data_IF_463593576281
#
_entry.id   IF_463593576281
#
_cell.length_a   1.000
_cell.length_b   1.000
_cell.length_c   1.000
_cell.angle_alpha   90.00
_cell.angle_beta   90.00
_cell.angle_gamma   90.00
#
_symmetry.space_group_name_H-M   'P 1'
#
loop_
_entity.id
_entity.type
_entity.pdbx_description
1 polymer ?
#
# COMPACT_ATOMS: atom_id res chain seq x y z
N UNK A 1 9.51 -0.88 -6.16
CA UNK A 1 9.49 -1.91 -4.68
C UNK A 1 8.90 -3.11 -5.14
N UNK A 2 7.92 -2.94 -5.80
CA UNK A 2 6.77 -4.76 -6.30
C UNK A 2 7.95 -5.43 -6.99
N UNK A 3 9.12 -4.69 -8.03
CA UNK A 3 9.66 -5.67 -9.01
C UNK A 3 10.74 -6.59 -8.38
N UNK A 4 10.92 -5.72 -6.87
CA UNK A 4 11.37 -6.40 -6.17
C UNK A 4 10.87 -7.53 -5.04
N UNK A 5 10.47 -7.07 -4.76
CA UNK A 5 9.08 -8.58 -4.06
C UNK A 5 8.86 -9.58 -4.88
N UNK A 6 8.45 -9.30 -6.47
CA UNK A 6 8.20 -10.12 -7.22
C UNK A 6 9.19 -10.99 -7.53
N UNK A 7 10.38 -10.66 -7.92
CA UNK A 7 11.45 -12.04 -7.25
C UNK A 7 11.46 -13.16 -6.70
N UNK A 8 10.42 -13.11 -5.54
CA UNK A 8 10.40 -14.05 -4.27
C UNK A 8 8.90 -14.48 -4.04
N UNK A 9 7.66 -13.45 -4.94
CA UNK A 9 5.98 -13.63 -4.97
C UNK A 9 6.04 -13.64 -6.06
N UNK A 10 5.64 -14.59 -7.05
CA UNK A 10 5.21 -14.50 -7.81
C UNK A 10 3.43 -13.74 -8.44
N UNK A 11 3.06 -13.85 -7.09
CA UNK A 11 1.64 -13.46 -7.22
C UNK A 11 1.54 -12.44 -6.07
N UNK A 12 1.27 -11.41 -6.60
CA UNK A 12 1.08 -10.11 -5.69
C UNK A 12 -0.43 -9.63 -5.74
N UNK A 13 -1.32 -9.47 -4.30
CA UNK A 13 -2.43 -8.14 -4.47
C UNK A 13 -2.11 -7.39 -4.09
N UNK A 14 -2.07 -6.29 -4.41
CA UNK A 14 -1.08 -5.07 -4.30
C UNK A 14 -2.46 -3.66 -4.27
N UNK A 15 -2.82 -3.20 -2.59
CA UNK A 15 -4.08 -2.36 -2.20
C UNK A 15 -3.33 -0.77 -2.17
N UNK A 16 -3.83 0.36 -3.37
CA UNK A 16 -3.42 1.85 -3.71
C UNK A 16 -4.49 2.12 -2.63
N UNK A 17 -3.74 2.86 -1.83
CA UNK A 17 -4.43 4.04 -1.41
C UNK A 17 -4.21 5.52 -1.42
N UNK A 18 -4.95 6.09 -1.61
CA UNK A 18 -4.36 7.17 -2.53
C UNK A 18 -5.16 8.50 -2.92
N UNK A 19 -5.96 9.68 -2.30
CA UNK A 19 -6.77 10.59 -2.52
C UNK A 19 -6.77 11.37 -3.50
N UNK A 20 -5.61 11.53 -4.39
CA UNK A 20 -5.31 12.12 -5.16
C UNK A 20 -5.76 11.32 -7.01
N UNK A 21 -6.54 11.83 -7.88
CA UNK A 21 -6.78 11.35 -8.45
C UNK A 21 -6.13 11.51 -10.14
N UNK A 22 -5.19 12.72 -10.17
CA UNK A 22 -4.26 12.78 -10.88
C UNK A 22 -2.81 11.78 -10.58
N UNK A 23 -2.65 11.60 -9.36
CA UNK A 23 -1.85 10.62 -9.04
C UNK A 23 -2.39 9.33 -8.76
N UNK A 24 -3.14 8.98 -9.15
CA UNK A 24 -3.57 7.35 -9.76
C UNK A 24 -3.94 7.64 -10.60
N UNK A 25 -4.05 8.07 -11.65
CA UNK A 25 -4.03 8.02 -13.14
C UNK A 25 -2.85 7.76 -13.77
N UNK A 26 -1.43 8.61 -13.15
CA UNK A 26 -0.19 8.84 -13.86
C UNK A 26 0.35 7.15 -13.04
N UNK A 27 -0.08 7.07 -12.00
CA UNK A 27 0.66 5.51 -11.47
C UNK A 27 -0.09 3.94 -12.11
N UNK A 28 -1.03 4.43 -12.67
CA UNK A 28 -2.07 3.43 -13.68
C UNK A 28 -0.98 3.52 -15.07
N UNK A 29 -0.79 4.26 -15.81
CA UNK A 29 -0.01 4.65 -16.88
C UNK A 29 1.39 4.11 -16.30
N UNK A 30 2.07 4.20 -15.58
CA UNK A 30 3.35 3.42 -15.03
C UNK A 30 3.41 1.97 -15.16
N UNK A 31 2.00 1.61 -14.56
CA UNK A 31 1.47 0.51 -14.04
C UNK A 31 1.50 -0.46 -15.87
N UNK A 32 1.08 0.05 -16.61
CA UNK A 32 0.68 -0.41 -18.00
C UNK A 32 2.26 -0.47 -18.74
N UNK A 33 2.57 0.64 -18.35
CA UNK A 33 4.13 0.84 -19.39
C UNK A 33 4.84 -0.67 -18.89
N UNK A 34 4.90 -0.95 -17.63
CA UNK A 34 5.87 -1.97 -17.43
C UNK A 34 4.96 -3.43 -17.22
N UNK A 35 4.00 -3.65 -18.01
CA UNK A 35 3.26 -4.32 -17.45
C UNK A 35 3.53 -6.09 -17.76
N UNK A 36 4.18 -6.33 -18.53
CA UNK A 36 5.42 -7.45 -18.38
C UNK A 36 6.56 -7.84 -17.06
N UNK A 37 6.79 -6.54 -16.74
CA UNK A 37 7.73 -6.53 -15.62
C UNK A 37 6.70 -7.01 -14.22
N UNK A 38 5.59 -6.33 -14.49
CA UNK A 38 4.40 -6.38 -13.38
C UNK A 38 3.50 -7.51 -13.78
N UNK A 39 3.50 -8.42 -14.40
CA UNK A 39 3.12 -9.69 -14.62
C UNK A 39 2.17 -10.35 -13.64
N UNK A 40 1.32 -10.69 -13.27
CA UNK A 40 1.05 -11.82 -12.03
C UNK A 40 0.91 -10.62 -10.19
N UNK A 41 1.06 -9.62 -10.93
CA UNK A 41 0.54 -8.41 -9.68
C UNK A 41 -0.73 -7.95 -10.44
N UNK A 42 -1.57 -7.81 -9.17
CA UNK A 42 -2.83 -7.24 -9.44
C UNK A 42 -3.28 -6.51 -8.47
N UNK A 43 -3.90 -5.09 -9.08
CA UNK A 43 -3.93 -3.63 -8.31
C UNK A 43 -5.48 -3.51 -8.20
N UNK A 44 -5.36 -2.95 -6.87
CA UNK A 44 -6.86 -2.11 -5.97
C UNK A 44 -6.61 -1.19 -5.75
N UNK A 45 -7.06 -0.15 -6.53
CA UNK A 45 -7.05 0.94 -6.83
C UNK A 45 -8.36 1.95 -5.83
N UNK A 46 -8.12 2.77 -4.74
CA UNK A 46 -8.64 3.60 -3.73
C UNK A 46 -8.25 4.64 -3.96
N UNK A 47 -9.46 5.51 -4.28
CA UNK A 47 -9.49 6.95 -4.07
C UNK A 47 -10.01 7.43 -2.86
N UNK A 48 -9.30 7.30 -1.90
CA UNK A 48 -9.22 7.93 -0.80
C UNK A 48 -7.88 8.19 0.05
N UNK A 49 -8.66 8.46 1.01
CA UNK A 49 -7.16 9.41 2.60
C UNK A 49 -7.32 7.90 3.26
N UNK A 50 -6.41 7.60 3.92
CA UNK A 50 -5.93 7.03 4.92
C UNK A 50 -6.46 6.85 6.04
N UNK A 51 -7.36 7.71 6.29
CA UNK A 51 -8.24 8.28 7.43
C UNK A 51 -9.51 7.79 6.96
N UNK A 52 -9.76 7.82 5.50
CA UNK A 52 -11.37 6.74 5.24
C UNK A 52 -10.87 5.20 4.81
N UNK A 53 -10.05 4.93 5.01
CA UNK A 53 -9.46 3.73 4.48
C UNK A 53 -9.67 2.97 5.90
N UNK A 54 -9.07 3.60 6.99
CA UNK A 54 -9.11 2.96 8.28
C UNK A 54 -10.35 2.81 8.60
N UNK A 55 -11.33 3.99 8.85
CA UNK A 55 -12.71 3.54 9.33
C UNK A 55 -13.38 2.56 8.39
N UNK A 56 -13.47 2.61 7.40
CA UNK A 56 -13.86 1.78 6.18
C UNK A 56 -13.42 0.24 6.53
N UNK A 57 -12.42 0.35 7.18
CA UNK A 57 -11.59 -1.29 7.46
C UNK A 57 -11.48 -1.42 8.97
N UNK A 58 -12.28 -0.54 9.91
CA UNK A 58 -11.35 -1.10 11.22
C UNK A 58 -12.14 -2.26 12.13
N UNK A 59 -13.30 -2.72 11.86
CA UNK A 59 -13.21 -4.27 11.78
C UNK A 59 -12.81 -5.34 11.06
N UNK A 60 -11.89 -5.24 9.73
CA UNK A 60 -11.61 -6.04 8.74
C UNK A 60 -10.47 -6.70 9.15
N UNK A 61 -10.77 -8.08 9.04
CA UNK A 61 -10.00 -9.54 9.65
C UNK A 61 -8.90 -9.30 8.50
N UNK A 62 -8.66 -8.64 7.50
CA UNK A 62 -7.83 -8.43 6.32
C UNK A 62 -6.26 -8.36 6.79
N UNK A 63 -5.39 -9.33 6.39
CA UNK A 63 -3.97 -8.75 6.93
C UNK A 63 -3.11 -8.51 5.77
N UNK A 64 -2.06 -7.98 5.78
CA UNK A 64 -1.23 -7.95 4.91
C UNK A 64 0.34 -8.26 5.35
N UNK A 65 1.53 -8.86 4.47
CA UNK A 65 2.35 -9.40 4.44
C UNK A 65 2.92 -7.72 4.10
N UNK A 66 2.61 -7.41 3.85
CA UNK A 66 3.75 -5.92 3.38
C UNK A 66 2.92 -4.66 3.19
N UNK A 67 3.33 -3.45 4.24
CA UNK A 67 2.71 -2.32 4.16
C UNK A 67 3.39 -1.18 3.91
N UNK A 68 3.66 -0.23 3.24
CA UNK A 68 4.19 0.69 2.65
C UNK A 68 3.74 1.97 3.03
N UNK A 69 3.96 3.11 4.02
CA UNK A 69 3.71 4.40 3.94
C UNK A 69 5.03 5.46 3.86
N UNK A 70 4.90 5.76 2.24
CA UNK A 70 6.39 6.66 1.86
C UNK A 70 5.74 8.13 2.25
N UNK A 71 5.98 9.33 2.52
CA UNK A 71 5.66 10.50 2.43
C UNK A 71 4.34 10.54 2.76
N UNK A 72 3.90 9.77 3.36
CA UNK A 72 2.42 10.35 3.38
C UNK A 72 2.08 10.58 4.82
N UNK A 73 2.30 10.08 5.75
CA UNK A 73 2.41 10.47 7.44
C UNK A 73 2.36 11.77 7.31
N UNK A 74 2.62 13.48 7.08
CA UNK A 74 2.75 14.78 7.16
C UNK A 74 1.08 15.32 7.33
N UNK A 75 0.53 14.77 6.34
CA UNK A 75 -1.03 14.73 6.18
C UNK A 75 -1.81 14.48 7.13
N UNK A 76 -1.50 13.46 8.15
CA UNK A 76 -2.16 13.13 8.94
C UNK A 76 -2.04 14.25 10.16
N UNK A 77 -3.42 14.59 11.28
CA UNK A 77 -2.58 15.36 12.55
C UNK A 77 -2.08 14.79 13.22
N UNK A 78 -1.04 15.52 14.12
CA UNK A 78 -0.37 15.10 14.87
C UNK A 78 -1.25 14.37 16.29
N UNK A 79 -2.40 14.33 16.49
CA UNK A 79 -3.48 14.00 17.20
C UNK A 79 -3.79 12.53 16.96
N UNK A 80 -3.81 12.52 15.52
CA UNK A 80 -4.25 10.69 15.62
C UNK A 80 -3.42 9.93 14.36
N UNK A 81 -2.06 10.40 14.70
CA UNK A 81 -0.75 9.92 14.24
C UNK A 81 -0.79 8.74 14.71
N UNK A 82 -0.70 8.30 16.36
CA UNK A 82 -0.44 7.06 16.87
C UNK A 82 -1.59 6.11 16.90
N UNK A 83 -3.06 6.60 16.43
CA UNK A 83 -4.28 5.64 16.40
C UNK A 83 -3.80 5.07 14.69
N UNK A 84 -3.78 5.66 14.00
CA UNK A 84 -3.26 5.38 12.22
C UNK A 84 -2.36 4.77 12.37
N UNK A 85 -0.90 4.73 13.05
CA UNK A 85 0.47 3.65 12.51
C UNK A 85 0.02 2.36 14.05
N UNK A 86 -0.89 2.52 14.74
CA UNK A 86 -1.65 0.76 15.32
C UNK A 86 -2.49 0.49 14.39
N UNK A 87 -3.33 0.60 13.50
CA UNK A 87 -4.50 0.69 13.00
C UNK A 87 -3.55 -0.21 11.96
N UNK A 88 -2.42 -0.01 11.21
CA UNK A 88 -1.77 -0.27 10.34
C UNK A 88 -0.93 -1.15 10.85
N UNK A 89 -0.65 -0.97 12.11
CA UNK A 89 0.23 -1.99 12.57
C UNK A 89 -0.29 -3.18 13.01
N UNK A 90 -1.62 -3.26 13.35
CA UNK A 90 -2.94 -4.63 13.59
C UNK A 90 -2.69 -4.87 11.88
N UNK A 91 -3.00 -3.92 10.81
CA UNK A 91 -3.49 -4.86 9.61
C UNK A 91 -2.38 -5.83 9.54
N UNK A 92 -0.75 -5.43 9.85
CA UNK A 92 -0.12 -6.22 9.40
C UNK A 92 0.63 -7.10 9.97
N UNK A 93 0.79 -8.63 9.35
CA UNK A 93 1.64 -9.89 9.90
C UNK A 93 2.80 -10.08 8.91
N UNK A 94 3.43 -9.31 8.78
CA UNK A 94 4.83 -9.14 8.03
C UNK A 94 5.53 -7.83 8.56
N UNK A 95 5.83 -7.32 7.22
CA UNK A 95 6.74 -5.71 7.44
C UNK A 95 6.15 -4.69 7.36
N UNK A 96 6.77 -3.79 7.66
CA UNK A 96 6.39 -1.99 7.56
C UNK A 96 7.16 -1.55 7.51
N UNK A 97 6.99 -0.37 6.40
CA UNK A 97 7.79 0.74 5.83
C UNK A 97 7.37 2.08 6.07
N UNK A 98 8.20 2.71 6.93
CA UNK A 98 7.34 3.93 6.91
C UNK A 98 8.05 4.86 6.54
N UNK A 99 8.34 5.56 5.80
CA UNK A 99 9.94 6.75 5.16
C UNK A 99 8.64 8.70 5.49
N UNK A 100 9.79 9.13 6.26
CA UNK A 100 9.25 10.60 6.51
C UNK A 100 10.38 10.73 6.22
N UNK A 101 10.14 12.52 5.02
CA UNK A 101 11.42 13.45 4.44
C UNK A 101 10.67 14.66 4.74
N UNK A 102 11.52 15.66 4.50
CA UNK A 102 11.70 17.29 4.50
C UNK A 102 10.43 17.21 3.33
N UNK A 103 8.98 17.30 3.30
CA UNK A 103 8.00 17.07 2.54
C UNK A 103 8.20 18.06 0.69
N UNK A 104 8.32 17.48 -0.51
CA UNK A 104 7.45 17.98 -0.99
C UNK A 104 6.14 17.71 -2.33
N UNK A 105 6.50 16.00 -1.80
CA UNK A 105 4.97 15.34 -2.78
C UNK A 105 5.28 14.07 -1.99
N UNK A 106 4.05 13.24 -1.71
CA UNK A 106 4.08 11.77 -1.19
C UNK A 106 3.13 10.95 -1.34
N UNK A 107 3.69 9.86 -1.89
CA UNK A 107 2.85 8.07 -2.25
C UNK A 107 2.22 7.53 -1.47
N UNK A 108 1.44 6.99 -1.91
CA UNK A 108 1.41 5.47 -2.16
C UNK A 108 1.11 4.44 -0.27
N UNK A 109 0.01 3.95 -0.39
CA UNK A 109 0.18 2.73 0.97
C UNK A 109 0.33 1.90 -0.04
N UNK A 110 1.33 0.96 -0.06
CA UNK A 110 1.44 -0.12 -0.87
C UNK A 110 1.39 -1.13 0.01
N UNK A 111 0.21 -1.84 -0.01
CA UNK A 111 -0.42 -3.19 0.35
C UNK A 111 -0.17 -4.56 -0.41
N UNK A 112 0.70 -5.02 -0.12
CA UNK A 112 1.50 -6.39 -0.52
C UNK A 112 0.93 -7.50 0.30
N UNK A 113 -0.06 -8.45 -0.89
CA UNK A 113 -0.16 -10.05 -0.08
C UNK A 113 0.62 -10.95 -1.02
N UNK A 114 1.50 -11.91 -0.62
CA UNK A 114 1.72 -13.06 -1.44
C UNK A 114 0.67 -14.32 -1.22
N UNK A 115 0.68 -14.94 -2.42
CA UNK A 115 -0.62 -16.20 -1.63
C UNK A 115 0.69 -17.20 -1.80
N UNK A 116 1.01 -17.83 -0.79
CA UNK A 116 1.84 -19.08 -0.14
C UNK A 116 1.02 -19.94 -0.62
N UNK A 117 0.44 -20.60 -1.58
CA UNK A 117 0.17 -21.96 -1.61
C UNK A 117 1.60 -22.23 -2.54
N UNK A 118 2.50 -23.10 -1.16
CA UNK A 118 2.91 -24.38 -1.41
C UNK A 118 2.57 -25.55 -2.60
N UNK A 119 3.52 -25.05 -3.91
CA UNK A 119 3.17 -25.94 -4.54
C UNK A 119 4.10 -27.70 -4.00
N UNK A 120 2.80 -28.39 -3.64
CA UNK A 120 3.27 -29.77 -3.01
C UNK A 120 3.78 -30.55 -4.57
#
# INVERSE_FOLDING_TARGET
MLKQLKKKFPLIECIVVEPGIEHIARYKELVDEQKDALKGVTFDWRQETIQEFCKANADASKKFHFVSAIHSCYFIARKDLDFYLKAIYGWTKGKILIMIGPGNEGFCVCTVRGDTRLVN
#
